data_IF_023650387711
#
_entry.id   IF_023650387711
#
_cell.length_a   1.000
_cell.length_b   1.000
_cell.length_c   1.000
_cell.angle_alpha   90.00
_cell.angle_beta   90.00
_cell.angle_gamma   90.00
#
_symmetry.space_group_name_H-M   'P 1'
#
loop_
_entity.id
_entity.type
_entity.pdbx_description
1 polymer ?
#
# COMPACT_ATOMS: atom_id res chain seq x y z
N UNK A 1 -22.72 -25.20 43.33
CA UNK A 1 -22.13 -23.97 42.43
C UNK A 1 -22.80 -24.08 41.18
N UNK A 2 -23.55 -22.85 41.10
CA UNK A 2 -24.34 -22.57 39.38
C UNK A 2 -23.83 -22.55 38.61
N UNK A 3 -23.75 -23.29 37.70
CA UNK A 3 -23.23 -23.51 36.28
C UNK A 3 -24.00 -22.56 35.14
N UNK A 4 -23.63 -21.66 34.55
CA UNK A 4 -24.40 -20.72 33.44
C UNK A 4 -24.75 -21.75 32.51
N UNK A 5 -26.30 -21.92 32.14
CA UNK A 5 -26.26 -22.25 30.85
C UNK A 5 -25.72 -21.90 29.44
N UNK A 6 -25.04 -22.66 29.04
CA UNK A 6 -24.00 -22.19 27.51
C UNK A 6 -25.44 -22.68 26.45
N UNK A 7 -26.20 -21.57 26.50
CA UNK A 7 -27.12 -21.70 25.32
C UNK A 7 -26.08 -21.07 23.73
N UNK A 8 -26.54 -20.88 22.71
CA UNK A 8 -26.50 -20.75 21.14
C UNK A 8 -26.25 -19.09 21.42
N UNK A 9 -25.40 -18.47 21.39
CA UNK A 9 -24.89 -17.24 21.12
C UNK A 9 -25.04 -16.29 19.90
N UNK A 10 -26.16 -16.33 19.08
CA UNK A 10 -26.18 -15.51 17.67
C UNK A 10 -25.51 -14.24 17.69
N UNK A 11 -24.50 -13.89 17.63
CA UNK A 11 -23.58 -12.73 17.28
C UNK A 11 -23.53 -11.99 15.66
N UNK A 12 -24.07 -10.94 15.33
CA UNK A 12 -23.64 -10.24 14.50
C UNK A 12 -23.16 -9.00 14.24
N UNK A 13 -22.14 -9.04 13.80
CA UNK A 13 -20.90 -7.37 13.81
C UNK A 13 -21.58 -6.59 12.73
N UNK A 14 -21.98 -5.42 13.65
CA UNK A 14 -22.51 -3.78 12.45
C UNK A 14 -21.39 -3.38 12.43
N UNK A 15 -20.74 -3.19 11.07
CA UNK A 15 -19.71 -2.92 10.34
C UNK A 15 -19.40 -1.28 10.59
N UNK A 16 -21.08 -0.59 10.83
CA UNK A 16 -21.06 1.31 10.65
C UNK A 16 -21.49 1.67 12.35
N UNK A 17 -21.39 0.54 13.07
CA UNK A 17 -21.34 0.70 14.56
C UNK A 17 -20.91 -0.13 15.81
N UNK A 18 -19.70 -0.25 15.27
CA UNK A 18 -19.07 -1.40 16.42
C UNK A 18 -18.82 -1.32 17.97
N UNK A 19 -19.06 -2.63 18.86
CA UNK A 19 -18.83 -2.39 19.55
C UNK A 19 -17.74 -1.43 20.22
N UNK A 20 -17.47 -0.74 21.47
CA UNK A 20 -16.43 -0.10 21.91
C UNK A 20 -15.85 -1.78 23.16
N UNK A 21 -14.37 -1.15 23.15
CA UNK A 21 -14.09 -2.31 23.73
C UNK A 21 -14.51 -1.61 25.52
N UNK A 22 -14.24 -2.61 26.22
CA UNK A 22 -14.94 -2.52 27.57
C UNK A 22 -13.24 -2.33 28.28
N UNK A 23 -13.16 -1.60 29.53
CA UNK A 23 -12.42 -0.83 30.49
C UNK A 23 -11.18 -1.76 30.81
N UNK A 24 -11.73 -3.04 30.81
CA UNK A 24 -11.37 -4.86 31.03
C UNK A 24 -10.26 -5.02 30.09
N UNK A 25 -10.86 -5.13 28.78
CA UNK A 25 -10.69 -5.61 27.57
C UNK A 25 -9.09 -4.65 27.36
N UNK A 26 -9.56 -3.15 27.31
CA UNK A 26 -8.39 -2.15 27.06
C UNK A 26 -7.12 -2.63 27.72
N UNK A 27 -7.34 -2.74 29.12
CA UNK A 27 -6.34 -2.85 30.12
C UNK A 27 -5.53 -4.10 29.77
N UNK A 28 -6.12 -5.22 29.57
CA UNK A 28 -5.49 -6.34 28.84
C UNK A 28 -4.69 -6.09 27.71
N UNK A 29 -4.82 -5.40 26.86
CA UNK A 29 -4.14 -5.49 25.35
C UNK A 29 -3.24 -4.54 25.99
N UNK A 30 -3.29 -3.33 26.74
CA UNK A 30 -2.13 -2.12 27.36
C UNK A 30 -0.72 -3.40 28.03
N UNK A 31 -1.02 -3.82 28.73
CA UNK A 31 -0.68 -5.08 29.82
C UNK A 31 0.26 -6.28 28.69
N UNK A 32 -0.04 -6.68 27.95
CA UNK A 32 0.12 -7.69 27.18
C UNK A 32 1.71 -7.51 26.52
N UNK A 33 2.23 -8.76 26.57
CA UNK A 33 3.58 -8.83 25.98
C UNK A 33 3.37 -9.02 24.11
N UNK A 34 4.41 -8.51 23.65
CA UNK A 34 4.61 -8.72 22.33
C UNK A 34 4.71 -10.57 21.98
N UNK A 35 5.58 -10.98 23.30
CA UNK A 35 5.64 -12.73 22.76
C UNK A 35 4.45 -13.43 23.50
N UNK A 36 3.19 -12.62 23.70
CA UNK A 36 2.03 -13.54 24.14
C UNK A 36 1.16 -13.48 23.09
N UNK A 37 1.56 -12.60 22.26
CA UNK A 37 0.91 -12.64 20.98
C UNK A 37 0.86 -13.84 19.97
N UNK A 38 -0.26 -14.66 19.74
CA UNK A 38 -0.59 -15.69 19.26
C UNK A 38 -0.51 -15.27 17.90
N UNK A 39 0.59 -15.88 16.74
CA UNK A 39 0.40 -16.14 15.64
C UNK A 39 -0.40 -17.03 14.67
N UNK A 40 -0.66 -18.61 15.47
CA UNK A 40 -1.03 -19.64 14.56
C UNK A 40 -1.83 -19.54 13.63
N UNK A 41 -2.89 -18.57 13.62
CA UNK A 41 -3.69 -18.49 12.58
C UNK A 41 -3.24 -17.80 11.58
N UNK A 42 -1.92 -17.64 11.59
CA UNK A 42 -1.21 -16.78 10.41
C UNK A 42 -0.55 -17.35 9.60
N UNK A 43 -0.65 -17.66 7.71
CA UNK A 43 -0.36 -18.59 7.24
C UNK A 43 1.20 -18.45 6.96
N UNK A 44 2.38 -19.26 6.85
CA UNK A 44 3.56 -18.51 7.16
C UNK A 44 4.33 -18.03 5.19
N UNK A 45 4.73 -16.41 5.79
CA UNK A 45 5.25 -15.96 4.79
C UNK A 45 6.25 -16.89 3.41
N UNK A 46 5.78 -17.40 2.49
CA UNK A 46 6.65 -18.07 2.11
C UNK A 46 7.65 -16.97 0.74
N UNK A 47 7.57 -16.30 0.94
CA UNK A 47 8.34 -14.80 -0.01
C UNK A 47 8.45 -13.52 1.14
N UNK A 48 9.83 -13.17 1.14
CA UNK A 48 10.73 -12.07 1.28
C UNK A 48 10.06 -10.83 0.42
N UNK A 49 8.58 -10.63 -0.13
CA UNK A 49 8.51 -9.52 -1.06
C UNK A 49 8.46 -8.18 0.07
N UNK A 50 9.45 -7.29 -0.40
CA UNK A 50 9.47 -6.40 0.15
C UNK A 50 8.07 -5.59 -0.07
N UNK A 51 7.61 -4.86 0.49
CA UNK A 51 5.96 -4.62 0.26
C UNK A 51 6.18 -3.14 0.04
N UNK A 52 7.00 -2.87 -1.27
CA UNK A 52 6.75 -1.58 -1.76
C UNK A 52 5.66 -1.11 -2.30
N UNK A 53 5.37 0.39 -2.21
CA UNK A 53 4.13 0.81 -2.56
C UNK A 53 4.61 0.81 -4.19
N UNK A 54 3.90 0.40 -4.73
CA UNK A 54 4.06 0.98 -6.49
C UNK A 54 4.31 2.16 -6.80
N UNK A 55 5.42 2.90 -6.72
CA UNK A 55 5.76 4.36 -7.31
C UNK A 55 6.49 4.96 -6.28
N UNK A 56 6.45 4.22 -5.21
CA UNK A 56 7.34 5.25 -3.88
C UNK A 56 8.60 5.52 -4.20
N UNK A 57 8.95 5.03 -5.32
CA UNK A 57 10.72 4.93 -5.36
C UNK A 57 11.36 6.43 -5.89
N UNK A 58 10.74 7.40 -5.99
CA UNK A 58 11.13 8.62 -7.13
C UNK A 58 10.31 9.59 -6.09
N UNK A 59 11.48 10.00 -5.42
CA UNK A 59 11.07 11.57 -4.61
C UNK A 59 10.39 12.71 -5.40
N UNK A 60 9.47 13.14 -5.04
CA UNK A 60 9.40 14.48 -6.33
C UNK A 60 10.68 15.87 -6.14
N UNK A 61 11.87 15.82 -5.30
CA UNK A 61 12.83 16.21 -5.11
C UNK A 61 13.84 15.63 -6.59
N UNK A 62 14.14 14.73 -7.10
CA UNK A 62 14.78 14.41 -8.41
C UNK A 62 14.05 14.73 -9.64
N UNK A 63 12.83 15.59 -9.87
CA UNK A 63 12.54 16.26 -10.90
C UNK A 63 13.11 17.71 -11.02
N UNK A 64 13.96 18.02 -12.43
CA UNK A 64 14.12 19.35 -12.40
C UNK A 64 12.90 19.72 -13.66
N UNK A 65 12.58 21.10 -13.31
CA UNK A 65 11.53 21.64 -14.30
C UNK A 65 12.32 22.24 -14.96
N UNK A 66 12.54 21.88 -16.66
CA UNK A 66 12.81 22.40 -17.37
C UNK A 66 11.89 22.98 -18.74
N UNK A 67 12.19 24.18 -19.24
CA UNK A 67 11.85 23.94 -21.05
C UNK A 67 12.12 23.52 -21.40
N UNK A 68 11.40 22.50 -22.04
CA UNK A 68 11.96 21.66 -23.66
C UNK A 68 11.10 21.53 -24.32
N UNK A 69 11.45 21.76 -25.64
CA UNK A 69 10.98 21.46 -27.02
C UNK A 69 10.64 20.23 -27.26
N UNK A 70 9.26 19.23 -27.87
CA UNK A 70 9.15 18.67 -28.29
C UNK A 70 8.21 18.51 -29.91
N UNK A 71 8.65 17.59 -30.84
CA UNK A 71 7.68 17.85 -31.72
C UNK A 71 6.74 17.64 -31.79
N UNK A 72 5.96 18.32 -32.20
CA UNK A 72 3.90 18.60 -32.25
C UNK A 72 3.14 17.32 -31.98
N UNK A 73 3.33 16.65 -33.42
CA UNK A 73 2.93 14.82 -32.91
C UNK A 73 4.23 14.24 -31.56
N UNK A 74 4.56 14.06 -31.34
CA UNK A 74 4.90 13.61 -29.79
C UNK A 74 4.11 13.92 -28.95
N UNK A 75 3.92 15.06 -28.85
CA UNK A 75 3.29 15.69 -27.63
C UNK A 75 1.50 15.52 -27.88
N UNK A 76 1.32 15.78 -29.16
CA UNK A 76 -0.50 15.07 -29.48
C UNK A 76 -0.99 13.96 -29.48
N UNK A 77 0.41 13.00 -29.56
CA UNK A 77 -0.06 11.71 -28.92
C UNK A 77 0.02 10.75 -27.53
N UNK A 78 0.72 11.51 -26.72
CA UNK A 78 0.94 11.86 -25.09
C UNK A 78 -0.53 12.33 -24.71
N UNK A 79 -0.99 13.50 -25.20
CA UNK A 79 -2.05 14.12 -24.51
C UNK A 79 -3.25 13.06 -24.89
N UNK A 80 -3.35 12.45 -26.26
CA UNK A 80 -4.47 11.30 -26.26
C UNK A 80 -4.79 10.06 -25.33
N UNK A 81 -3.84 9.88 -24.38
CA UNK A 81 -3.42 8.38 -23.84
C UNK A 81 -4.15 9.52 -22.46
N UNK A 82 -4.37 10.58 -22.54
CA UNK A 82 -5.15 11.18 -21.42
C UNK A 82 -4.64 11.76 -20.21
N UNK A 83 -4.70 12.14 -19.04
CA UNK A 83 -4.20 12.61 -17.60
C UNK A 83 -2.41 12.38 -17.71
N UNK A 84 -2.07 13.00 -16.75
CA UNK A 84 -0.56 12.84 -16.76
C UNK A 84 0.38 12.43 -18.01
N UNK A 85 0.39 12.75 -18.91
CA UNK A 85 1.13 12.86 -19.99
C UNK A 85 2.70 12.85 -20.04
N UNK A 86 2.17 14.07 -19.12
CA UNK A 86 4.09 14.37 -18.91
C UNK A 86 4.80 13.49 -17.89
N UNK A 87 3.87 12.66 -17.15
CA UNK A 87 4.52 11.81 -16.45
C UNK A 87 5.16 10.28 -17.36
N UNK A 88 4.10 10.15 -18.42
CA UNK A 88 4.72 9.33 -18.99
C UNK A 88 5.71 9.82 -20.47
N UNK A 89 5.63 10.98 -20.76
CA UNK A 89 6.92 11.17 -21.40
C UNK A 89 7.86 11.09 -20.98
N UNK A 90 8.01 11.09 -19.33
CA UNK A 90 9.29 11.52 -18.36
C UNK A 90 9.90 9.82 -18.56
N UNK A 91 8.85 8.78 -18.51
CA UNK A 91 8.78 7.46 -18.00
C UNK A 91 9.49 6.58 -19.63
N UNK A 92 9.32 7.38 -20.66
CA UNK A 92 9.30 6.52 -21.98
C UNK A 92 11.39 7.04 -22.02
N UNK A 93 11.34 8.23 -21.49
CA UNK A 93 12.62 8.98 -21.52
C UNK A 93 13.31 8.42 -20.75
N UNK A 94 12.95 7.87 -19.46
CA UNK A 94 13.79 7.14 -18.49
C UNK A 94 14.07 5.63 -18.95
N UNK A 95 12.70 5.36 -19.90
CA UNK A 95 13.13 3.89 -20.22
C UNK A 95 14.43 3.43 -21.35
N UNK A 96 14.53 4.99 -21.66
CA UNK A 96 15.74 5.27 -23.28
C UNK A 96 17.07 5.41 -22.98
N UNK A 97 17.37 6.17 -21.53
CA UNK A 97 18.37 6.11 -20.74
C UNK A 97 18.54 4.94 -20.09
N UNK A 98 18.05 3.87 -19.71
CA UNK A 98 18.05 3.20 -19.28
C UNK A 98 19.12 1.95 -20.01
N UNK A 99 18.09 1.51 -21.04
CA UNK A 99 18.65 0.92 -22.80
C UNK A 99 19.98 1.15 -22.81
N UNK A 100 20.33 2.84 -23.17
CA UNK A 100 21.46 3.17 -23.39
C UNK A 100 22.80 2.78 -22.38
N UNK A 101 22.43 2.91 -21.02
CA UNK A 101 23.76 2.64 -19.74
C UNK A 101 24.00 1.26 -19.92
N UNK A 102 22.96 0.51 -20.51
CA UNK A 102 22.84 -1.40 -20.74
C UNK A 102 23.98 -1.78 -21.62
N UNK A 103 24.17 -0.47 -22.57
CA UNK A 103 24.18 -1.17 -24.14
C UNK A 103 26.03 -0.42 -24.16
N UNK A 104 26.31 0.01 -23.22
CA UNK A 104 27.61 0.80 -22.38
C UNK A 104 28.85 -0.05 -21.39
#
# INVERSE_FOLDING_TARGET
MKSKPTGTVKYTLDPANPPRMTPKQEARLLNMTDAEIDYSDIPPQHNKKDWTRPGALIPAENKQQITLRLDADVVSFFRKIGRRYQSRINAALREYVEAQKKAV
#
